data_IF_987643002162
#
_entry.id   IF_987643002162
#
_cell.length_a   1.000
_cell.length_b   1.000
_cell.length_c   1.000
_cell.angle_alpha   90.00
_cell.angle_beta   90.00
_cell.angle_gamma   90.00
#
_symmetry.space_group_name_H-M   'P 1'
#
loop_
_entity.id
_entity.type
_entity.pdbx_description
1 polymer ?
#
# COMPACT_ATOMS: atom_id res chain seq x y z
N UNK A 1 14.98 -4.28 -17.96
CA UNK A 1 15.93 -4.49 -17.02
C UNK A 1 15.90 -6.22 -16.25
N UNK A 2 17.00 -6.76 -17.01
CA UNK A 2 16.99 -8.54 -16.68
C UNK A 2 18.05 -7.99 -15.14
N UNK A 3 17.40 -8.47 -14.52
CA UNK A 3 18.73 -8.86 -13.01
C UNK A 3 18.96 -10.14 -13.15
N UNK A 4 20.46 -10.52 -13.47
CA UNK A 4 21.08 -11.97 -12.92
C UNK A 4 21.43 -12.30 -11.56
N UNK A 5 21.31 -13.21 -11.14
CA UNK A 5 21.92 -13.65 -9.64
C UNK A 5 23.23 -13.18 -9.27
N UNK A 6 24.29 -12.89 -10.14
CA UNK A 6 25.24 -12.06 -9.74
C UNK A 6 25.71 -10.74 -9.96
N UNK A 7 24.23 -10.38 -10.09
CA UNK A 7 24.07 -8.70 -9.88
C UNK A 7 23.79 -7.99 -8.58
N UNK A 8 24.50 -7.44 -8.23
CA UNK A 8 25.01 -6.74 -6.85
C UNK A 8 23.72 -6.33 -6.34
N UNK A 9 22.59 -5.52 -6.70
CA UNK A 9 21.18 -5.88 -5.82
C UNK A 9 20.48 -6.61 -5.91
N UNK A 10 21.00 -8.09 -6.68
CA UNK A 10 20.22 -9.49 -6.52
C UNK A 10 20.35 -9.72 -5.01
N UNK A 11 22.15 -9.77 -4.69
CA UNK A 11 22.71 -9.90 -3.27
C UNK A 11 22.11 -9.35 -2.25
N UNK A 12 21.72 -8.02 -2.41
CA UNK A 12 21.29 -7.41 -1.69
C UNK A 12 19.96 -7.81 -1.17
N UNK A 13 18.97 -7.80 -1.98
CA UNK A 13 17.77 -8.39 -2.29
C UNK A 13 17.84 -9.76 -1.60
N UNK A 14 18.61 -10.84 -1.61
CA UNK A 14 18.33 -12.06 -0.60
C UNK A 14 19.06 -11.92 0.46
N UNK A 15 20.08 -10.63 1.33
CA UNK A 15 20.14 -10.40 2.03
C UNK A 15 19.13 -9.67 3.12
N UNK A 16 18.44 -9.03 2.24
CA UNK A 16 16.98 -8.00 2.82
C UNK A 16 15.81 -9.27 2.90
N UNK A 17 15.81 -10.22 2.24
CA UNK A 17 15.01 -11.50 1.99
C UNK A 17 15.02 -12.36 4.14
N UNK A 18 16.22 -12.66 4.14
CA UNK A 18 16.79 -13.77 5.19
C UNK A 18 16.62 -12.60 6.38
N UNK A 19 16.51 -11.27 6.28
CA UNK A 19 16.18 -10.37 7.39
C UNK A 19 14.81 -10.38 7.65
N UNK A 20 14.07 -10.05 6.86
CA UNK A 20 12.45 -10.07 6.63
C UNK A 20 12.01 -11.22 7.42
N UNK A 21 12.87 -12.59 6.67
CA UNK A 21 12.04 -13.56 7.33
C UNK A 21 12.38 -14.08 8.45
N UNK A 22 13.51 -12.96 9.52
CA UNK A 22 13.92 -13.24 10.98
C UNK A 22 13.08 -12.39 11.88
N UNK A 23 12.10 -11.33 11.34
CA UNK A 23 10.98 -10.19 11.67
C UNK A 23 11.65 -9.03 11.70
N UNK A 24 12.79 -8.53 11.30
CA UNK A 24 12.67 -7.28 11.18
C UNK A 24 12.49 -6.25 9.97
N UNK A 25 11.48 -5.61 10.31
CA UNK A 25 11.30 -4.16 9.59
C UNK A 25 12.42 -4.17 8.38
N UNK A 26 11.18 -3.83 7.05
CA UNK A 26 12.16 -3.24 6.13
C UNK A 26 12.44 -2.19 6.33
N UNK A 27 12.30 -0.96 7.17
CA UNK A 27 13.45 0.01 7.63
C UNK A 27 13.91 0.09 8.33
N UNK A 28 14.19 -1.22 9.09
CA UNK A 28 15.63 -0.95 9.87
C UNK A 28 16.55 -1.83 8.82
N UNK A 29 16.12 -2.60 8.25
CA UNK A 29 17.07 -3.36 7.10
C UNK A 29 17.51 -2.31 6.49
N UNK A 30 16.55 -1.32 5.49
CA UNK A 30 17.20 0.10 4.99
C UNK A 30 18.21 0.69 5.82
N UNK A 31 17.63 1.34 7.31
CA UNK A 31 18.77 1.85 7.93
C UNK A 31 19.98 1.46 8.22
N UNK A 32 20.06 -0.20 8.41
CA UNK A 32 21.21 -0.60 8.45
C UNK A 32 21.86 -0.69 7.46
N UNK A 33 21.93 -1.12 6.16
CA UNK A 33 22.10 -1.03 5.00
C UNK A 33 23.18 0.34 4.26
N UNK A 34 22.04 1.37 4.63
CA UNK A 34 22.55 2.85 4.54
C UNK A 34 24.03 2.97 4.73
N UNK A 35 23.70 2.92 6.71
CA UNK A 35 25.08 2.68 7.31
C UNK A 35 25.95 1.89 7.20
N UNK A 36 25.89 1.02 6.77
CA UNK A 36 27.04 -0.19 5.63
C UNK A 36 27.63 0.76 4.78
N UNK A 37 27.03 1.53 4.04
CA UNK A 37 28.00 2.34 3.01
C UNK A 37 27.21 1.93 2.08
N UNK A 38 25.82 1.35 1.73
CA UNK A 38 25.35 1.38 0.36
C UNK A 38 24.55 2.25 -0.10
N UNK A 39 24.72 2.57 -1.29
CA UNK A 39 23.66 3.89 -1.99
C UNK A 39 22.40 3.60 -2.08
N UNK A 40 21.99 4.63 -1.58
CA UNK A 40 20.33 4.90 -1.86
C UNK A 40 19.49 4.18 -2.77
N UNK A 41 20.04 4.10 -4.02
CA UNK A 41 19.32 3.91 -5.05
C UNK A 41 19.81 2.26 -5.08
N UNK A 42 20.42 1.60 -4.48
CA UNK A 42 20.83 0.28 -4.73
C UNK A 42 20.41 -0.60 -3.60
N UNK A 43 19.50 0.33 -2.43
CA UNK A 43 18.93 -0.29 -1.22
C UNK A 43 17.54 -0.22 -1.58
N UNK A 44 17.26 0.95 -2.29
CA UNK A 44 15.91 1.07 -2.65
C UNK A 44 15.38 -0.44 -3.99
N UNK A 45 16.03 -0.28 -5.08
CA UNK A 45 16.02 -1.50 -5.60
C UNK A 45 16.38 -2.87 -5.54
N UNK A 46 16.95 -2.93 -4.33
CA UNK A 46 16.58 -4.26 -4.09
C UNK A 46 15.84 -4.62 -2.80
N UNK A 47 15.25 -3.93 -2.49
CA UNK A 47 13.84 -3.73 -1.45
C UNK A 47 12.49 -4.42 -2.57
N UNK A 48 12.55 -3.27 -3.41
CA UNK A 48 11.76 -3.84 -4.77
C UNK A 48 11.60 -5.28 -5.22
N UNK A 49 13.16 -5.42 -5.60
CA UNK A 49 13.40 -6.89 -5.72
C UNK A 49 12.46 -7.91 -4.80
N UNK A 50 13.01 -7.61 -3.62
CA UNK A 50 13.09 -8.87 -2.30
C UNK A 50 11.32 -8.74 -2.16
N UNK A 51 11.14 -7.84 -2.57
CA UNK A 51 9.19 -7.85 -2.29
C UNK A 51 8.90 -8.15 -2.98
N UNK A 52 8.96 -7.93 -4.61
CA UNK A 52 8.31 -8.78 -6.19
C UNK A 52 8.56 -10.14 -5.77
N UNK A 53 9.51 -10.65 -4.90
CA UNK A 53 10.26 -12.10 -5.34
C UNK A 53 9.20 -13.02 -3.75
N UNK A 54 9.06 -12.06 -2.91
CA UNK A 54 8.45 -12.82 -1.93
C UNK A 54 7.05 -12.99 -2.46
N UNK A 55 6.16 -12.06 -2.55
CA UNK A 55 4.54 -11.50 -3.29
C UNK A 55 4.58 -12.86 -4.17
N UNK A 56 5.39 -13.12 -4.95
CA UNK A 56 5.19 -14.62 -6.19
C UNK A 56 5.76 -15.34 -5.59
N UNK A 57 5.68 -15.49 -4.34
CA UNK A 57 6.05 -16.90 -3.83
C UNK A 57 4.56 -17.51 -2.49
N UNK A 58 3.94 -15.78 -2.59
CA UNK A 58 2.86 -16.31 -2.06
C UNK A 58 1.84 -16.68 -3.05
N UNK A 59 0.68 -18.20 -2.27
CA UNK A 59 -0.07 -18.74 -3.23
C UNK A 59 -1.44 -17.54 -3.78
N UNK A 60 -1.63 -17.01 -4.53
CA UNK A 60 -2.57 -16.41 -5.34
C UNK A 60 -3.90 -16.45 -4.30
N UNK A 61 -4.44 -16.31 -3.54
CA UNK A 61 -5.63 -16.04 -2.65
C UNK A 61 -6.30 -15.30 -3.36
N UNK A 62 -7.30 -16.27 -4.24
CA UNK A 62 -8.43 -15.73 -4.92
C UNK A 62 -9.92 -15.25 -3.37
N UNK A 63 -8.94 -14.19 -2.56
CA UNK A 63 -10.42 -13.33 -1.86
C UNK A 63 -11.49 -12.60 -3.24
N UNK A 64 -12.60 -12.99 -2.32
CA UNK A 64 -13.86 -12.40 -3.41
C UNK A 64 -13.53 -10.99 -2.99
N UNK A 65 -13.34 -10.67 -3.93
CA UNK A 65 -13.21 -8.85 -3.73
C UNK A 65 -14.99 -8.15 -3.94
N UNK A 66 -15.35 -8.03 -2.90
CA UNK A 66 -16.60 -7.61 -2.91
C UNK A 66 -16.78 -6.26 -3.19
N UNK A 67 -16.74 -5.39 -4.63
CA UNK A 67 -17.31 -4.62 -4.84
C UNK A 67 -18.26 -3.82 -4.16
N UNK A 68 -18.26 -3.46 -3.01
CA UNK A 68 -18.63 -1.94 -2.07
C UNK A 68 -19.43 -1.41 -3.40
N UNK A 69 -20.44 -1.04 -4.28
CA UNK A 69 -20.99 -0.19 -5.12
C UNK A 69 -21.69 0.98 -3.51
N UNK A 70 -20.89 1.52 -3.37
CA UNK A 70 -20.83 2.89 -2.73
C UNK A 70 -22.01 3.41 -3.65
N UNK A 71 -23.14 3.52 -3.37
CA UNK A 71 -24.35 4.28 -4.06
C UNK A 71 -24.04 5.69 -3.33
N UNK A 72 -24.13 6.48 -3.99
CA UNK A 72 -23.88 8.32 -3.70
C UNK A 72 -25.07 8.29 -3.35
N UNK A 73 -26.27 8.45 -2.54
CA UNK A 73 -27.27 8.78 -2.31
C UNK A 73 -27.36 10.15 -2.44
N UNK A 74 -27.88 10.64 -3.33
CA UNK A 74 -27.73 12.06 -3.70
C UNK A 74 -28.95 12.55 -2.46
N UNK A 75 -28.91 13.05 -1.35
CA UNK A 75 -30.23 13.23 -0.51
C UNK A 75 -30.68 14.83 -1.29
N UNK A 76 -31.63 14.17 -1.76
CA UNK A 76 -32.54 15.33 -2.20
C UNK A 76 -32.98 16.17 -1.17
N UNK A 77 -32.78 17.19 -0.67
CA UNK A 77 -33.18 18.00 0.56
C UNK A 77 -34.30 18.76 0.30
N UNK A 78 -35.95 17.44 1.34
CA UNK A 78 -36.96 17.72 1.75
C UNK A 78 -36.61 18.87 2.18
N UNK A 79 -37.26 20.44 1.75
CA UNK A 79 -37.33 21.66 2.51
C UNK A 79 -38.77 21.41 3.29
N UNK A 80 -38.61 21.23 4.10
CA UNK A 80 -39.75 21.27 5.04
C UNK A 80 -40.16 22.50 5.33
N UNK A 81 -41.46 22.43 4.94
CA UNK A 81 -41.99 24.39 4.83
C UNK A 81 -41.92 24.66 6.33
N UNK A 82 -40.84 25.74 6.72
CA UNK A 82 -40.74 25.91 8.53
C UNK A 82 -42.29 26.36 8.94
N UNK A 83 -42.31 25.94 10.40
CA UNK A 83 -43.10 26.34 11.10
C UNK A 83 -43.32 27.57 11.16
N UNK A 84 -42.75 28.47 10.95
CA UNK A 84 -43.46 30.32 10.13
C UNK A 84 -44.07 30.61 9.18
N UNK A 85 -44.16 29.59 7.96
CA UNK A 85 -45.09 29.24 6.85
C UNK A 85 -46.48 28.93 7.28
N UNK A 86 -46.85 28.18 8.46
CA UNK A 86 -48.02 28.04 9.05
C UNK A 86 -48.66 28.75 9.57
N UNK A 87 -47.77 29.60 10.50
CA UNK A 87 -48.25 30.76 11.31
C UNK A 87 -48.51 31.79 10.36
N UNK A 88 -47.49 32.19 9.86
CA UNK A 88 -47.82 33.93 8.99
C UNK A 88 -48.73 33.86 7.47
N UNK A 89 -49.40 32.97 7.12
CA UNK A 89 -50.17 32.97 6.37
C UNK A 89 -49.88 33.53 4.72
N UNK A 90 -49.11 33.43 4.56
CA UNK A 90 -48.72 33.92 3.65
C UNK A 90 -49.44 33.16 2.57
N UNK A 91 -50.36 33.49 1.60
CA UNK A 91 -50.71 33.18 0.53
C UNK A 91 -50.01 32.93 -0.89
#
# INVERSE_FOLDING_TARGET
MVIRPDDYPYKLAKHIERNLSKGYTIEAVRWSLLNQGHTRTAVDKAILLAQKDMASRVPKMDVPVKEEKVVIVDKKEQKKKGFFAKLFGLK
#
